data_IF_801587038634
#
_entry.id   IF_801587038634
#
_cell.length_a   1.000
_cell.length_b   1.000
_cell.length_c   1.000
_cell.angle_alpha   90.00
_cell.angle_beta   90.00
_cell.angle_gamma   90.00
#
_symmetry.space_group_name_H-M   'P 1'
#
loop_
_entity.id
_entity.type
_entity.pdbx_description
1 polymer ?
#
# COMPACT_ATOMS: atom_id res chain seq x y z
N UNK A 1 9.86 -6.90 26.78
CA UNK A 1 8.91 -6.24 25.52
C UNK A 1 8.39 -6.77 24.23
N UNK A 2 9.12 -7.87 23.20
CA UNK A 2 8.63 -8.49 22.24
C UNK A 2 8.08 -9.81 22.44
N UNK A 3 8.54 -10.27 23.83
CA UNK A 3 7.74 -11.48 23.98
C UNK A 3 6.27 -10.78 24.48
N UNK A 4 6.09 -9.64 25.47
CA UNK A 4 4.96 -9.72 25.75
C UNK A 4 4.08 -9.09 24.83
N UNK A 5 4.38 -8.54 23.47
CA UNK A 5 3.13 -7.75 22.47
C UNK A 5 2.57 -8.76 22.11
N UNK A 6 3.55 -10.34 21.28
CA UNK A 6 3.26 -11.21 20.64
C UNK A 6 2.16 -12.07 21.88
N UNK A 7 2.72 -12.05 23.07
CA UNK A 7 1.87 -12.60 24.01
C UNK A 7 0.49 -11.99 23.99
N UNK A 8 0.72 -10.99 24.45
CA UNK A 8 -1.31 -10.14 24.51
C UNK A 8 -1.75 -10.30 23.48
N UNK A 9 -1.07 -10.17 22.37
CA UNK A 9 -1.82 -10.67 20.52
C UNK A 9 -2.11 -11.71 20.58
N UNK A 10 -1.41 -12.89 20.87
CA UNK A 10 -2.08 -14.15 21.04
C UNK A 10 -2.69 -14.69 21.71
N UNK A 11 -3.04 -13.92 23.16
CA UNK A 11 -4.67 -14.17 24.16
C UNK A 11 -5.52 -13.17 23.59
N UNK A 12 -5.70 -11.86 22.68
CA UNK A 12 -6.44 -11.30 22.15
C UNK A 12 -7.28 -11.93 20.55
N UNK A 13 -6.06 -12.92 20.40
CA UNK A 13 -6.33 -13.92 19.17
C UNK A 13 -7.56 -14.94 19.63
N UNK A 14 -7.08 -15.22 20.71
CA UNK A 14 -7.36 -16.89 21.91
C UNK A 14 -9.21 -15.93 22.28
N UNK A 15 -9.14 -14.74 22.73
CA UNK A 15 -10.40 -14.73 23.05
C UNK A 15 -11.15 -14.18 22.08
N UNK A 16 -11.00 -13.54 20.70
CA UNK A 16 -11.88 -13.58 20.00
C UNK A 16 -12.28 -15.05 18.88
N UNK A 17 -11.13 -15.74 19.12
CA UNK A 17 -11.53 -17.06 18.04
C UNK A 17 -11.60 -18.33 18.89
N UNK A 18 -11.38 -18.67 20.29
CA UNK A 18 -11.41 -19.67 20.83
C UNK A 18 -10.17 -20.08 21.27
N UNK A 19 -10.22 -21.27 19.84
CA UNK A 19 -8.79 -21.87 19.97
C UNK A 19 -7.84 -21.37 19.19
N UNK A 20 -6.19 -20.91 19.68
CA UNK A 20 -5.16 -20.99 18.42
C UNK A 20 -4.39 -21.97 19.37
N UNK A 21 -3.91 -22.10 17.65
CA UNK A 21 -2.82 -23.55 17.81
C UNK A 21 -1.47 -23.08 16.84
N UNK A 22 -0.06 -23.68 17.84
CA UNK A 22 0.38 -23.11 16.90
C UNK A 22 1.18 -24.09 15.71
N UNK A 23 1.59 -24.60 14.71
CA UNK A 23 1.96 -25.39 13.14
C UNK A 23 3.07 -26.01 13.88
N UNK A 24 3.43 -27.34 14.24
CA UNK A 24 3.84 -27.96 14.71
C UNK A 24 5.70 -27.76 14.11
N UNK A 25 5.59 -27.40 12.81
CA UNK A 25 7.30 -27.07 12.62
C UNK A 25 7.72 -25.40 12.42
N UNK A 26 6.92 -24.45 12.77
CA UNK A 26 6.94 -22.77 12.82
C UNK A 26 7.12 -22.31 14.35
N UNK A 27 8.28 -21.77 14.54
CA UNK A 27 8.02 -21.14 15.96
C UNK A 27 6.60 -19.71 15.32
N UNK A 28 6.18 -19.60 14.60
CA UNK A 28 5.46 -17.97 14.09
C UNK A 28 4.72 -18.41 13.13
N UNK A 29 3.89 -19.65 12.56
CA UNK A 29 2.87 -19.82 12.47
C UNK A 29 1.48 -20.76 13.66
N UNK A 30 0.31 -19.86 13.39
CA UNK A 30 -1.01 -20.44 14.28
C UNK A 30 -1.86 -20.70 13.25
N UNK A 31 -2.86 -21.24 13.93
CA UNK A 31 -4.03 -21.50 13.18
C UNK A 31 -5.21 -21.46 14.27
N UNK A 32 -6.52 -20.26 13.76
CA UNK A 32 -7.16 -20.02 14.89
C UNK A 32 -8.36 -20.48 14.33
N UNK A 33 -9.79 -20.75 15.43
CA UNK A 33 -10.62 -21.32 15.53
C UNK A 33 -10.41 -23.05 14.82
N UNK A 34 -11.67 -23.72 14.53
CA UNK A 34 -11.56 -25.12 13.77
C UNK A 34 -10.54 -25.26 12.61
N UNK A 35 -9.90 -24.27 11.79
CA UNK A 35 -8.92 -24.35 10.72
C UNK A 35 -9.97 -23.18 10.08
N UNK A 36 -10.20 -22.29 10.81
CA UNK A 36 -10.73 -21.33 9.84
C UNK A 36 -9.82 -19.97 9.18
N UNK A 37 -8.72 -19.81 9.94
CA UNK A 37 -7.45 -19.23 9.36
C UNK A 37 -6.19 -19.60 10.11
N UNK A 38 -4.82 -19.21 8.71
CA UNK A 38 -3.62 -19.14 9.47
C UNK A 38 -3.19 -18.19 9.56
N UNK A 39 -2.07 -18.14 10.23
CA UNK A 39 -1.53 -16.57 10.63
C UNK A 39 -0.04 -16.76 11.35
N UNK A 40 0.85 -15.94 10.37
CA UNK A 40 1.90 -15.72 9.85
C UNK A 40 2.28 -14.53 11.04
N UNK A 41 2.60 -14.75 12.33
CA UNK A 41 2.85 -13.68 13.53
C UNK A 41 4.90 -13.30 13.59
N UNK A 42 4.94 -11.95 12.88
CA UNK A 42 6.17 -11.68 12.57
C UNK A 42 6.15 -10.19 13.77
N UNK A 43 7.39 -9.97 14.50
CA UNK A 43 7.61 -9.19 15.59
C UNK A 43 8.90 -7.94 15.03
N UNK A 44 9.06 -6.77 15.40
CA UNK A 44 9.98 -5.89 15.12
C UNK A 44 9.87 -5.24 15.71
N UNK A 45 10.81 -4.55 16.50
CA UNK A 45 11.10 -3.11 17.02
C UNK A 45 10.89 -2.15 16.07
N UNK A 46 10.51 -0.58 16.17
CA UNK A 46 10.96 0.65 15.38
C UNK A 46 12.10 1.01 15.32
N UNK A 47 13.00 1.29 14.54
CA UNK A 47 13.74 1.98 14.27
C UNK A 47 12.94 3.45 13.59
N UNK A 48 14.19 4.01 13.90
CA UNK A 48 14.24 5.68 13.72
C UNK A 48 13.23 6.74 13.55
N UNK A 49 11.85 5.50 14.43
CA UNK A 49 10.74 6.13 14.90
C UNK A 49 10.00 6.03 13.74
N UNK A 50 9.80 5.87 12.63
CA UNK A 50 9.08 5.53 11.42
C UNK A 50 9.42 4.47 10.95
N UNK A 51 10.26 3.16 10.89
CA UNK A 51 10.21 2.29 10.35
C UNK A 51 10.51 0.71 10.60
N UNK A 52 10.04 -0.36 10.43
CA UNK A 52 10.80 -2.15 11.14
C UNK A 52 10.97 -2.73 10.39
N UNK A 53 11.55 -4.05 10.75
CA UNK A 53 12.25 -4.91 9.96
C UNK A 53 11.70 -6.14 10.08
N UNK A 54 11.21 -6.86 9.05
CA UNK A 54 10.88 -8.22 9.26
C UNK A 54 11.65 -9.26 8.37
N UNK A 55 11.99 -10.44 9.01
CA UNK A 55 12.37 -11.57 7.74
C UNK A 55 11.50 -12.50 7.72
N UNK A 56 11.02 -13.19 6.50
CA UNK A 56 9.55 -13.91 6.02
C UNK A 56 10.50 -14.95 6.12
N UNK A 57 10.19 -16.18 6.53
CA UNK A 57 10.58 -17.31 6.07
C UNK A 57 10.35 -18.46 4.91
N UNK A 58 10.42 -18.68 3.76
CA UNK A 58 10.38 -19.44 2.33
C UNK A 58 9.24 -20.26 2.81
N UNK A 59 9.75 -21.31 4.16
CA UNK A 59 9.15 -22.67 4.42
C UNK A 59 8.00 -22.04 5.07
N UNK A 60 7.89 -20.76 5.76
CA UNK A 60 7.00 -20.33 6.67
C UNK A 60 5.10 -19.89 5.41
N UNK A 61 6.01 -19.15 4.63
CA UNK A 61 4.83 -18.45 3.50
C UNK A 61 4.79 -19.57 2.46
N UNK A 62 4.74 -20.42 2.27
CA UNK A 62 4.87 -22.15 1.16
C UNK A 62 3.55 -23.09 2.69
N UNK A 63 3.79 -22.79 3.72
CA UNK A 63 2.49 -23.29 4.50
C UNK A 63 1.18 -22.38 4.58
N UNK A 64 1.46 -20.94 4.07
CA UNK A 64 0.38 -20.43 3.82
C UNK A 64 -0.49 -20.59 2.71
N UNK A 65 -0.23 -20.87 2.01
CA UNK A 65 -0.42 -21.24 0.81
C UNK A 65 -1.79 -22.00 0.31
N UNK A 66 -2.32 -21.95 -0.54
CA UNK A 66 -3.79 -22.51 -0.41
C UNK A 66 -5.30 -22.53 0.89
N UNK A 67 -4.53 -21.53 1.76
CA UNK A 67 -4.95 -21.42 2.97
C UNK A 67 -5.76 -20.50 2.83
N UNK A 68 -6.81 -19.88 3.66
CA UNK A 68 -7.37 -18.67 4.30
C UNK A 68 -6.02 -18.31 5.45
N UNK A 69 -5.48 -17.33 4.73
CA UNK A 69 -4.39 -16.54 5.55
C UNK A 69 -4.00 -15.41 5.44
N UNK A 70 -3.09 -15.11 7.03
CA UNK A 70 -2.95 -13.67 7.03
C UNK A 70 -1.12 -13.84 7.13
N UNK A 71 -0.44 -12.68 7.05
CA UNK A 71 0.35 -12.01 7.53
C UNK A 71 0.60 -10.66 8.79
N UNK A 72 0.99 -11.30 9.70
CA UNK A 72 0.19 -10.18 10.84
C UNK A 72 1.48 -9.92 11.05
N UNK A 73 2.26 -8.30 11.27
CA UNK A 73 3.09 -7.27 11.70
C UNK A 73 3.02 -7.00 12.84
N UNK A 74 3.63 -7.05 13.50
CA UNK A 74 3.98 -6.44 15.35
C UNK A 74 4.97 -5.63 15.64
N UNK A 75 4.49 -4.62 16.21
CA UNK A 75 5.65 -3.80 16.82
C UNK A 75 5.10 -3.17 18.31
N UNK A 76 6.20 -2.64 18.96
CA UNK A 76 6.46 -2.20 20.37
C UNK A 76 5.23 -1.19 20.62
N UNK A 77 4.96 0.05 20.09
CA UNK A 77 3.96 0.40 19.98
C UNK A 77 2.56 0.88 19.50
N UNK A 78 2.57 -0.61 18.99
CA UNK A 78 1.50 -0.71 17.84
C UNK A 78 0.04 -0.57 18.83
N UNK A 79 -0.89 0.20 18.07
CA UNK A 79 -2.47 -0.07 18.93
C UNK A 79 -3.06 -0.78 18.09
N UNK A 80 -3.32 -1.20 17.29
CA UNK A 80 -3.87 -1.95 16.10
C UNK A 80 -2.95 -3.26 15.86
N UNK A 81 -3.45 -4.48 15.74
CA UNK A 81 -2.71 -5.28 14.54
C UNK A 81 -2.41 -4.61 13.17
N UNK A 82 -1.57 -4.69 12.50
CA UNK A 82 -1.66 -5.35 11.29
C UNK A 82 -1.79 -6.62 10.10
N UNK A 83 -2.53 -6.64 9.85
CA UNK A 83 -2.86 -8.03 8.41
C UNK A 83 -2.57 -7.63 7.36
N UNK A 84 -1.75 -8.46 6.33
CA UNK A 84 -2.19 -8.34 5.18
C UNK A 84 -2.16 -9.69 4.60
N UNK A 85 -3.46 -10.24 3.79
CA UNK A 85 -3.61 -11.41 2.87
C UNK A 85 -2.51 -12.05 2.46
N UNK A 86 -1.92 -13.10 2.73
CA UNK A 86 -0.80 -13.92 2.26
C UNK A 86 -1.65 -14.19 0.70
N UNK A 87 -2.43 -13.86 0.09
CA UNK A 87 -2.77 -14.33 -1.12
C UNK A 87 -2.14 -13.64 -2.45
N UNK A 88 -2.48 -12.27 -1.57
CA UNK A 88 -2.52 -10.62 -2.60
C UNK A 88 -1.08 -10.33 -2.66
N UNK A 89 0.28 -11.21 -1.87
CA UNK A 89 1.72 -11.56 -1.68
C UNK A 89 2.30 -12.34 -2.23
N UNK A 90 1.43 -13.41 -2.48
CA UNK A 90 1.99 -14.74 -3.17
C UNK A 90 2.79 -14.69 -4.24
N UNK A 91 2.28 -14.27 -5.14
CA UNK A 91 3.20 -14.12 -6.67
C UNK A 91 4.34 -13.10 -6.56
N UNK A 92 3.37 -12.09 -5.56
CA UNK A 92 5.32 -10.96 -5.22
C UNK A 92 6.21 -11.68 -4.71
N UNK A 93 6.08 -12.77 -3.76
CA UNK A 93 7.34 -13.09 -2.75
C UNK A 93 8.12 -14.63 -3.76
N UNK A 94 7.07 -15.20 -4.76
CA UNK A 94 7.06 -16.29 -6.10
C UNK A 94 8.57 -15.41 -6.88
N UNK A 95 8.00 -14.37 -7.38
CA UNK A 95 8.76 -12.88 -8.20
C UNK A 95 10.28 -12.91 -7.44
N UNK A 96 10.23 -12.66 -6.64
CA UNK A 96 11.20 -11.67 -6.24
C UNK A 96 12.81 -12.75 -5.11
N UNK A 97 14.00 -12.50 -4.56
CA UNK A 97 14.84 -13.26 -4.63
C UNK A 97 14.62 -13.49 -3.26
N UNK A 98 15.22 -14.06 -2.04
CA UNK A 98 15.72 -13.91 -0.56
C UNK A 98 16.22 -13.70 -0.72
N UNK A 99 16.57 -13.11 0.47
CA UNK A 99 18.37 -12.79 0.84
C UNK A 99 19.02 -13.92 1.36
N UNK A 100 20.59 -13.73 1.62
CA UNK A 100 21.12 -15.11 1.62
C UNK A 100 21.39 -15.55 2.91
N UNK A 101 20.18 -15.34 3.90
CA UNK A 101 20.00 -16.22 4.80
C UNK A 101 18.51 -16.84 4.45
N UNK A 102 17.93 -16.75 3.59
CA UNK A 102 16.68 -17.76 3.16
C UNK A 102 15.69 -16.66 3.64
N UNK A 103 15.66 -15.70 3.64
CA UNK A 103 14.54 -14.85 4.49
C UNK A 103 13.96 -13.92 3.30
N UNK A 104 12.97 -13.54 2.90
CA UNK A 104 12.20 -12.54 2.46
C UNK A 104 12.91 -11.08 3.55
N UNK A 105 13.17 -10.01 3.08
CA UNK A 105 13.35 -9.20 4.22
C UNK A 105 12.26 -8.08 3.44
N UNK A 106 11.53 -7.90 4.58
CA UNK A 106 10.21 -7.06 4.52
C UNK A 106 10.56 -5.53 5.33
N UNK A 107 10.16 -4.76 5.16
CA UNK A 107 10.23 -3.17 5.83
C UNK A 107 8.68 -2.37 5.81
N UNK A 108 8.03 -2.41 6.88
CA UNK A 108 6.80 -1.45 7.18
C UNK A 108 7.30 0.22 7.79
N UNK A 109 6.72 1.40 6.42
CA UNK A 109 7.27 2.70 6.62
C UNK A 109 6.08 3.02 7.31
N UNK A 110 5.94 3.83 8.45
CA UNK A 110 5.11 4.31 9.12
C UNK A 110 5.47 5.68 9.12
N UNK A 111 4.41 6.30 8.14
CA UNK A 111 4.62 8.19 8.13
C UNK A 111 3.69 8.51 8.43
N UNK A 112 3.55 9.85 8.57
CA UNK A 112 2.18 11.35 8.93
C UNK A 112 1.55 10.88 7.42
N UNK A 113 0.40 10.07 7.94
CA UNK A 113 -0.71 9.72 6.81
C UNK A 113 -0.66 8.58 6.17
N UNK A 114 0.16 7.56 6.37
CA UNK A 114 -0.08 6.36 5.89
C UNK A 114 1.25 5.44 6.31
N UNK A 115 0.85 4.15 6.19
CA UNK A 115 1.83 3.01 6.43
C UNK A 115 1.67 2.17 4.71
N UNK A 116 3.32 1.68 4.85
CA UNK A 116 3.50 1.13 3.24
C UNK A 116 4.38 0.27 3.83
N UNK A 117 4.17 -1.38 3.23
CA UNK A 117 4.94 -2.51 3.62
C UNK A 117 5.95 -2.17 1.59
N UNK A 118 7.63 -1.91 2.33
CA UNK A 118 8.07 -2.36 0.97
C UNK A 118 8.92 -3.73 1.33
N UNK A 119 8.85 -3.83 -0.35
CA UNK A 119 9.69 -5.17 -0.40
C UNK A 119 10.44 -5.00 -1.55
N UNK A 120 11.85 -5.53 -1.20
CA UNK A 120 13.14 -5.76 -1.97
C UNK A 120 12.59 -6.02 -3.37
N UNK A 121 12.90 -5.85 -4.62
CA UNK A 121 12.93 -5.93 -5.44
C UNK A 121 11.58 -6.03 -5.94
N UNK A 122 10.15 -5.33 -5.11
CA UNK A 122 8.81 -5.63 -5.70
C UNK A 122 8.71 -4.25 -5.47
N UNK A 123 9.06 -3.27 -4.50
CA UNK A 123 8.65 -2.16 -5.02
C UNK A 123 7.56 -1.54 -3.02
N UNK A 124 6.85 -0.63 -2.91
CA UNK A 124 5.97 -0.41 -2.16
C UNK A 124 4.69 -0.56 -2.09
N UNK A 125 3.95 -0.83 -1.16
CA UNK A 125 2.62 -1.09 -1.40
C UNK A 125 1.85 -0.82 -0.16
N UNK A 126 0.75 -0.01 -0.53
CA UNK A 126 0.25 0.81 0.54
C UNK A 126 -0.64 -0.11 1.79
N UNK A 127 -0.63 -0.19 2.58
CA UNK A 127 -1.03 -1.22 4.17
C UNK A 127 -2.59 -0.79 4.98
N UNK A 128 -2.13 0.80 4.48
CA UNK A 128 -3.31 1.87 5.61
C UNK A 128 -4.65 0.99 6.07
N UNK A 129 -5.15 0.26 5.01
CA UNK A 129 -6.37 -0.14 5.04
C UNK A 129 -6.17 -1.76 5.59
N UNK A 130 -5.10 -2.27 6.28
CA UNK A 130 -4.57 -3.35 6.59
C UNK A 130 -4.32 -3.31 8.52
N UNK A 131 -5.02 -2.46 8.68
CA UNK A 131 -4.84 -2.45 10.34
C UNK A 131 -6.08 -2.17 11.09
N UNK A 132 -6.11 -3.02 12.10
CA UNK A 132 -7.34 -3.67 13.22
C UNK A 132 -7.74 -5.16 13.03
N UNK A 133 -8.86 -5.77 13.18
CA UNK A 133 -9.35 -6.92 12.56
C UNK A 133 -9.86 -7.32 11.63
N UNK A 134 -10.56 -6.33 11.24
CA UNK A 134 -11.38 -6.37 9.86
C UNK A 134 -10.72 -7.91 8.58
N UNK A 135 -9.23 -7.67 7.87
CA UNK A 135 -8.90 -8.51 7.66
C UNK A 135 -8.97 -9.90 7.85
N UNK A 136 -8.42 -10.32 9.28
CA UNK A 136 -8.49 -11.07 9.68
C UNK A 136 -9.71 -12.42 9.33
N UNK A 137 -11.06 -10.91 10.08
CA UNK A 137 -11.95 -11.35 10.11
C UNK A 137 -12.59 -12.35 9.12
N UNK A 138 -12.41 -11.39 7.32
CA UNK A 138 -12.79 -11.47 6.37
C UNK A 138 -12.40 -12.71 5.56
N UNK A 139 -11.29 -12.85 6.20
CA UNK A 139 -10.39 -14.31 5.91
C UNK A 139 -10.69 -15.85 6.53
N UNK A 140 -11.19 -15.53 7.85
CA UNK A 140 -11.55 -16.24 8.63
C UNK A 140 -13.01 -16.55 8.62
N UNK A 141 -14.04 -15.74 7.52
CA UNK A 141 -15.20 -16.00 7.35
C UNK A 141 -15.73 -16.06 6.37
N UNK A 142 -16.51 -17.66 5.92
CA UNK A 142 -16.79 -17.62 4.73
C UNK A 142 -17.70 -17.38 3.87
N UNK A 143 -18.26 -15.98 4.86
CA UNK A 143 -19.54 -15.82 4.11
C UNK A 143 -19.14 -13.80 3.99
N UNK A 144 -17.53 -13.44 3.93
CA UNK A 144 -17.22 -12.16 4.14
C UNK A 144 -16.36 -11.72 2.47
N UNK A 145 -17.09 -11.88 1.14
CA UNK A 145 -16.72 -11.19 -0.10
C UNK A 145 -17.56 -9.77 0.07
N UNK A 146 -16.57 -8.70 0.51
CA UNK A 146 -16.95 -7.39 0.74
C UNK A 146 -16.76 -7.29 -1.27
N UNK A 147 -17.92 -7.09 -1.85
CA UNK A 147 -18.24 -6.91 -3.05
C UNK A 147 -17.69 -5.24 -2.94
N UNK A 148 -16.33 -5.30 -3.77
CA UNK A 148 -15.90 -3.27 -3.82
C UNK A 148 -17.01 -3.39 -5.24
N UNK A 149 -16.88 -1.77 -5.55
CA UNK A 149 -17.68 -1.35 -6.67
C UNK A 149 -16.22 -1.38 -7.62
N UNK A 150 -16.81 -1.61 -9.08
CA UNK A 150 -16.03 -1.03 -10.13
C UNK A 150 -15.87 -0.06 -9.73
N UNK A 151 -14.62 0.72 -9.71
CA UNK A 151 -14.49 2.17 -9.71
C UNK A 151 -13.71 2.67 -11.61
N UNK A 152 -14.55 3.63 -12.45
CA UNK A 152 -13.61 4.30 -13.06
C UNK A 152 -12.33 5.04 -12.80
N UNK A 153 -12.05 5.67 -13.76
CA UNK A 153 -10.75 5.97 -13.84
C UNK A 153 -11.18 7.45 -12.97
N UNK A 154 -12.12 8.20 -13.30
CA UNK A 154 -12.11 9.53 -12.98
C UNK A 154 -13.10 10.06 -11.25
N UNK A 155 -13.73 8.19 -10.90
CA UNK A 155 -14.06 8.52 -9.56
C UNK A 155 -13.05 7.82 -8.67
N UNK A 156 -11.99 7.11 -9.10
CA UNK A 156 -10.62 6.94 -8.45
C UNK A 156 -10.15 8.52 -8.36
N UNK A 157 -9.69 9.39 -9.46
CA UNK A 157 -8.89 10.80 -9.42
C UNK A 157 -10.19 11.71 -8.45
N UNK A 158 -11.38 11.25 -8.52
CA UNK A 158 -12.11 12.23 -7.58
C UNK A 158 -11.92 11.75 -5.93
N UNK A 159 -11.47 10.43 -5.52
CA UNK A 159 -11.70 9.60 -4.30
C UNK A 159 -9.89 10.22 -3.81
N UNK A 160 -9.05 10.16 -4.29
CA UNK A 160 -7.97 11.22 -4.72
C UNK A 160 -7.79 12.38 -4.03
N UNK A 161 -8.46 13.11 -4.99
CA UNK A 161 -8.50 14.74 -4.67
C UNK A 161 -9.28 14.90 -3.58
N UNK A 162 -10.22 14.15 -3.50
CA UNK A 162 -11.10 14.40 -1.83
C UNK A 162 -10.32 13.99 -0.79
N UNK A 163 -9.65 13.02 -0.74
CA UNK A 163 -8.64 12.74 0.46
C UNK A 163 -7.58 13.81 0.68
N UNK A 164 -7.11 14.16 -0.57
CA UNK A 164 -5.87 15.11 -0.53
C UNK A 164 -6.59 16.75 0.34
N UNK A 165 -7.29 17.02 -0.48
CA UNK A 165 -8.27 18.39 0.24
C UNK A 165 -8.83 17.96 1.86
N UNK A 166 -9.05 16.72 1.99
CA UNK A 166 -9.61 16.34 4.13
C UNK A 166 -8.37 16.26 4.35
N UNK A 167 -7.23 16.39 4.09
CA UNK A 167 -5.50 16.30 4.85
C UNK A 167 -5.14 17.73 4.49
N UNK A 168 -6.05 18.32 4.10
CA UNK A 168 -5.66 19.99 3.72
C UNK A 168 -4.37 20.11 2.65
N UNK A 169 -4.37 19.84 1.67
CA UNK A 169 -3.57 19.60 0.20
C UNK A 169 -4.46 20.74 -0.69
N UNK A 170 -3.45 21.44 -1.13
CA UNK A 170 -3.94 21.82 -2.53
C UNK A 170 -4.05 20.81 -3.88
N UNK A 171 -4.69 20.15 -4.75
CA UNK A 171 -5.04 19.43 -5.55
C UNK A 171 -4.69 20.23 -7.10
N UNK A 172 -3.82 18.86 -8.02
CA UNK A 172 -3.74 19.55 -8.77
C UNK A 172 -4.54 18.23 -9.73
N UNK A 173 -5.35 18.68 -10.66
CA UNK A 173 -5.91 17.39 -11.93
C UNK A 173 -6.04 18.28 -13.30
N UNK A 174 -5.19 17.60 -14.62
CA UNK A 174 -5.29 17.74 -15.63
C UNK A 174 -6.43 18.38 -15.32
N UNK A 175 -6.53 19.75 -16.49
CA UNK A 175 -7.91 20.45 -16.98
C UNK A 175 -8.63 19.72 -17.63
N UNK A 176 -8.24 18.54 -18.51
CA UNK A 176 -9.15 17.55 -19.42
C UNK A 176 -9.96 16.48 -18.74
N UNK A 177 -9.53 16.52 -17.06
CA UNK A 177 -10.64 15.65 -16.64
C UNK A 177 -11.19 16.28 -15.42
N UNK A 178 -10.98 17.98 -15.50
CA UNK A 178 -11.72 18.16 -14.07
C UNK A 178 -13.19 18.35 -14.29
N UNK A 179 -13.41 18.30 -15.88
CA UNK A 179 -14.89 17.93 -16.20
C UNK A 179 -16.08 17.08 -16.21
N UNK A 180 -14.79 15.97 -15.59
CA UNK A 180 -14.73 14.10 -15.69
C UNK A 180 -15.99 13.49 -14.10
N UNK A 181 -14.68 14.65 -12.97
CA UNK A 181 -14.83 14.11 -11.72
C UNK A 181 -16.37 13.65 -11.28
N UNK A 182 -16.35 12.66 -10.60
CA UNK A 182 -17.56 11.96 -10.31
C UNK A 182 -17.88 12.73 -8.85
N UNK A 183 -18.96 13.86 -9.09
CA UNK A 183 -19.57 14.39 -7.34
C UNK A 183 -20.64 13.30 -6.82
N UNK A 184 -20.82 12.57 -7.38
CA UNK A 184 -21.73 11.60 -6.59
C UNK A 184 -20.77 10.66 -5.39
N UNK A 185 -19.41 10.64 -5.79
CA UNK A 185 -18.43 9.94 -5.03
C UNK A 185 -18.24 10.43 -4.14
N UNK A 186 -18.04 12.33 -3.82
CA UNK A 186 -17.27 13.01 -2.63
C UNK A 186 -17.98 14.56 -2.94
N UNK A 187 -17.99 15.02 -1.87
CA UNK A 187 -18.01 16.51 -1.74
C UNK A 187 -17.39 17.24 -2.72
N UNK A 188 -17.55 18.25 -3.56
CA UNK A 188 -16.78 18.84 -4.44
C UNK A 188 -15.72 19.64 -4.16
N UNK A 189 -14.63 19.42 -4.51
CA UNK A 189 -12.98 20.09 -4.02
C UNK A 189 -12.40 21.00 -5.08
N UNK A 190 -11.90 22.32 -4.71
CA UNK A 190 -11.27 22.55 -5.90
C UNK A 190 -9.72 22.53 -5.91
N UNK A 191 -9.39 22.87 -7.61
CA UNK A 191 -8.67 22.33 -8.25
C UNK A 191 -7.91 23.22 -8.42
N UNK A 192 -6.37 23.30 -8.26
CA UNK A 192 -5.27 24.34 -8.70
C UNK A 192 -5.08 24.65 -10.00
N UNK A 193 -5.88 25.70 -10.94
CA UNK A 193 -5.55 26.23 -12.20
C UNK A 193 -3.98 26.66 -12.62
N UNK A 194 -3.35 26.73 -11.51
CA UNK A 194 -1.67 26.35 -12.17
C UNK A 194 -1.00 25.63 -11.84
N UNK A 195 -0.30 25.00 -12.42
CA UNK A 195 0.94 24.18 -12.21
C UNK A 195 2.02 24.74 -11.31
N UNK A 196 2.62 23.93 -10.16
CA UNK A 196 3.57 24.22 -9.43
C UNK A 196 4.66 24.67 -9.86
N UNK A 197 5.55 26.19 -10.23
CA UNK A 197 6.56 26.44 -10.82
C UNK A 197 7.61 25.84 -10.42
N UNK A 198 9.07 25.42 -10.79
CA UNK A 198 10.28 24.42 -10.51
C UNK A 198 10.38 23.39 -11.74
N UNK A 199 9.49 23.33 -12.41
CA UNK A 199 9.16 21.93 -12.96
C UNK A 199 9.17 22.17 -15.05
N UNK A 200 9.69 23.25 -15.01
CA UNK A 200 10.04 23.60 -16.06
C UNK A 200 10.58 22.77 -17.22
N UNK A 201 11.25 22.05 -16.96
CA UNK A 201 11.91 20.77 -17.60
C UNK A 201 11.28 19.38 -17.97
N UNK A 202 10.38 19.30 -16.89
CA UNK A 202 9.19 18.18 -17.01
C UNK A 202 7.79 18.60 -16.67
N UNK A 203 7.62 19.85 -17.15
CA UNK A 203 6.14 20.51 -17.11
C UNK A 203 4.87 19.84 -18.02
N UNK A 204 5.88 19.29 -19.25
CA UNK A 204 4.50 18.75 -19.99
C UNK A 204 4.27 17.79 -19.64
N UNK A 205 5.20 16.42 -18.83
CA UNK A 205 4.75 15.09 -18.22
C UNK A 205 4.02 15.67 -17.01
N UNK A 206 4.56 16.39 -16.14
CA UNK A 206 3.81 16.78 -14.81
C UNK A 206 2.46 16.94 -15.49
N UNK A 207 1.90 17.86 -16.32
CA UNK A 207 0.63 18.39 -16.74
C UNK A 207 -0.05 17.06 -16.89
N UNK A 208 0.15 15.99 -17.32
CA UNK A 208 -0.83 14.42 -17.64
C UNK A 208 -0.96 13.65 -15.85
N UNK A 209 0.25 14.00 -15.33
CA UNK A 209 -0.19 13.58 -14.14
C UNK A 209 -1.25 13.30 -13.72
N UNK A 210 -2.44 12.66 -13.18
CA UNK A 210 -3.95 11.94 -13.11
C UNK A 210 -4.14 13.07 -11.71
N UNK A 211 -3.24 12.75 -10.51
CA UNK A 211 -3.46 13.64 -9.17
C UNK A 211 -2.67 14.18 -8.90
N UNK A 212 -2.43 15.42 -8.10
CA UNK A 212 -1.19 15.24 -7.28
C UNK A 212 -1.66 16.28 -6.39
N UNK A 213 -0.83 16.21 -5.03
CA UNK A 213 -1.43 16.75 -4.23
C UNK A 213 -0.21 17.90 -3.58
N UNK A 214 -0.65 19.28 -3.12
CA UNK A 214 0.46 20.05 -3.38
C UNK A 214 0.53 20.50 -1.94
N UNK A 215 1.68 20.61 -1.35
CA UNK A 215 2.11 21.22 0.36
C UNK A 215 1.03 22.90 0.14
N UNK A 216 0.11 23.21 1.24
CA UNK A 216 -0.79 24.41 0.95
C UNK A 216 -0.11 25.63 1.05
N UNK A 217 -0.06 26.38 0.05
CA UNK A 217 0.38 28.01 -0.33
C UNK A 217 2.17 27.56 -0.79
N UNK A 218 2.02 26.09 -1.07
CA UNK A 218 3.31 26.05 -1.58
C UNK A 218 3.11 25.27 -3.65
N UNK A 219 4.32 25.80 -4.12
CA UNK A 219 4.44 24.49 -5.19
C UNK A 219 4.94 23.47 -5.26
N UNK A 220 5.19 23.08 -3.86
CA UNK A 220 6.11 21.93 -3.85
C UNK A 220 4.92 20.47 -3.80
N UNK A 221 5.24 19.79 -4.52
CA UNK A 221 4.33 18.31 -4.79
C UNK A 221 4.64 17.52 -3.40
N UNK A 222 3.64 17.02 -2.83
CA UNK A 222 3.87 16.10 -1.76
C UNK A 222 3.52 14.39 -1.90
N UNK A 223 2.53 14.08 -3.00
CA UNK A 223 2.30 13.27 -3.46
C UNK A 223 1.69 12.92 -5.11
N UNK A 224 2.13 12.25 -6.29
CA UNK A 224 1.60 12.08 -7.48
C UNK A 224 1.38 10.97 -7.70
N UNK A 225 -0.46 10.99 -8.25
CA UNK A 225 -0.65 9.64 -8.64
C UNK A 225 -1.22 9.14 -9.94
N UNK A 226 -1.06 8.04 -10.29
CA UNK A 226 -1.15 7.93 -11.77
C UNK A 226 -2.33 6.64 -11.62
N UNK A 227 -3.68 6.83 -12.16
CA UNK A 227 -5.00 6.07 -12.23
C UNK A 227 -4.56 5.11 -13.50
N UNK A 228 -4.44 4.12 -13.22
CA UNK A 228 -3.85 2.91 -14.23
C UNK A 228 -5.30 1.87 -13.91
N UNK A 229 -6.62 2.26 -15.00
CA UNK A 229 -7.58 1.54 -15.23
C UNK A 229 -7.46 0.70 -16.67
N UNK A 230 -6.99 0.79 -17.36
CA UNK A 230 -6.81 0.12 -18.85
C UNK A 230 -5.47 0.51 -19.68
N UNK A 231 -4.89 1.35 -19.48
CA UNK A 231 -3.75 2.19 -19.74
C UNK A 231 -2.47 1.17 -19.42
N UNK A 232 -1.41 1.31 -19.97
CA UNK A 232 -0.14 0.48 -19.39
C UNK A 232 0.57 0.98 -18.75
N UNK A 233 0.80 0.43 -17.09
CA UNK A 233 1.56 0.78 -15.71
C UNK A 233 3.06 1.57 -16.11
N UNK A 234 3.35 0.95 -17.37
CA UNK A 234 4.60 1.40 -17.61
C UNK A 234 4.74 2.72 -18.35
N UNK A 235 3.39 3.26 -18.56
CA UNK A 235 3.49 5.01 -19.04
C UNK A 235 3.51 5.59 -17.79
N UNK A 236 2.46 5.72 -16.95
CA UNK A 236 2.69 6.17 -15.72
C UNK A 236 4.25 6.18 -14.77
N UNK A 237 4.46 4.75 -14.74
CA UNK A 237 5.73 4.85 -14.13
C UNK A 237 6.90 5.70 -14.89
N UNK A 238 7.16 5.69 -16.42
CA UNK A 238 7.70 6.59 -17.35
C UNK A 238 7.53 8.14 -16.72
N UNK A 239 6.84 9.04 -16.35
CA UNK A 239 6.30 9.94 -15.90
C UNK A 239 6.91 10.06 -14.35
N UNK A 240 6.66 9.02 -13.25
CA UNK A 240 7.58 9.18 -12.48
C UNK A 240 9.22 9.07 -12.37
N UNK A 241 9.78 8.83 -13.09
CA UNK A 241 10.64 8.24 -13.37
C UNK A 241 11.44 9.56 -14.19
N UNK A 242 11.04 10.43 -15.10
CA UNK A 242 11.12 11.37 -15.71
C UNK A 242 11.40 12.20 -14.74
N UNK A 243 9.84 12.84 -13.61
CA UNK A 243 9.99 13.66 -12.46
C UNK A 243 11.25 13.42 -11.67
N UNK A 244 11.01 12.52 -11.06
CA UNK A 244 12.74 11.70 -10.32
C UNK A 244 13.89 11.80 -10.78
N UNK A 245 13.94 12.21 -12.19
CA UNK A 245 15.47 12.34 -12.20
C UNK A 245 15.75 13.54 -12.84
N UNK A 246 14.27 14.63 -13.24
CA UNK A 246 14.84 15.71 -13.34
C UNK A 246 15.12 16.69 -12.22
N UNK A 247 14.11 15.96 -11.25
CA UNK A 247 13.48 16.91 -9.90
C UNK A 247 14.46 16.24 -8.59
N UNK A 248 15.59 15.63 -8.79
CA UNK A 248 15.61 14.51 -7.78
C UNK A 248 15.73 14.82 -5.99
N UNK A 249 15.90 15.86 -5.93
CA UNK A 249 16.18 17.21 -4.81
C UNK A 249 14.28 17.08 -4.41
N UNK A 250 13.23 16.95 -5.03
CA UNK A 250 11.78 16.61 -4.86
C UNK A 250 11.38 15.43 -4.49
N UNK A 251 10.58 14.93 -3.53
CA UNK A 251 10.82 13.57 -3.03
C UNK A 251 9.15 13.54 -3.03
N UNK A 252 8.14 13.80 -3.93
CA UNK A 252 7.12 13.18 -4.04
C UNK A 252 6.56 12.04 -3.32
N UNK A 253 5.43 11.50 -2.81
CA UNK A 253 5.18 9.98 -2.79
C UNK A 253 5.02 9.37 -3.77
N UNK A 254 5.61 8.68 -4.86
CA UNK A 254 5.00 7.86 -6.26
C UNK A 254 4.12 7.34 -6.10
N UNK A 255 2.64 6.73 -6.45
CA UNK A 255 2.01 6.46 -6.50
C UNK A 255 0.99 5.60 -7.79
N UNK A 256 1.21 4.41 -8.45
CA UNK A 256 0.35 3.81 -9.30
C UNK A 256 -0.64 3.07 -8.45
N UNK A 257 -1.51 3.54 -8.78
CA UNK A 257 -3.41 3.26 -8.44
C UNK A 257 -4.15 2.57 -9.34
N UNK A 258 -3.76 1.07 -9.27
CA UNK A 258 -4.92 0.43 -10.38
C UNK A 258 -5.96 -0.97 -9.08
N UNK A 259 -6.39 -1.73 -10.56
CA UNK A 259 -7.19 -2.99 -9.63
C UNK A 259 -6.35 -3.82 -9.13
N UNK A 260 -6.01 -4.27 -8.04
CA UNK A 260 -5.66 -5.48 -7.26
C UNK A 260 -4.90 -6.61 -8.38
N UNK A 261 -5.87 -6.88 -9.15
CA UNK A 261 -5.13 -7.60 -10.29
C UNK A 261 -4.53 -7.52 -11.10
N UNK A 262 -3.50 -6.16 -11.10
CA UNK A 262 -2.35 -5.65 -11.89
C UNK A 262 -1.47 -5.78 -11.32
N UNK A 263 -1.64 -5.79 -9.82
CA UNK A 263 -0.23 -5.87 -9.01
C UNK A 263 1.08 -6.66 -9.37
N UNK A 264 0.73 -7.63 -9.90
CA UNK A 264 1.77 -8.78 -10.68
C UNK A 264 2.50 -7.81 -12.00
N UNK A 265 1.86 -7.14 -12.56
CA UNK A 265 1.97 -6.29 -13.62
C UNK A 265 3.05 -4.82 -13.03
N UNK A 266 2.39 -4.43 -11.97
CA UNK A 266 3.30 -3.39 -11.63
C UNK A 266 4.52 -3.82 -11.09
N UNK A 267 4.50 -5.12 -10.33
CA UNK A 267 5.92 -5.32 -9.84
C UNK A 267 6.83 -5.70 -10.86
N UNK A 268 6.23 -6.78 -11.98
CA UNK A 268 6.97 -6.75 -13.59
C UNK A 268 7.16 -5.81 -13.92
N UNK A 269 6.89 -4.45 -14.25
CA UNK A 269 6.74 -3.17 -14.72
C UNK A 269 8.05 -2.46 -13.57
N UNK A 270 8.02 -2.13 -12.80
CA UNK A 270 9.06 -1.64 -11.82
C UNK A 270 10.27 -1.92 -12.07
N UNK A 271 10.04 -3.67 -12.09
CA UNK A 271 11.46 -4.32 -12.00
C UNK A 271 12.38 -4.27 -13.12
N UNK A 272 11.61 -3.12 -13.82
CA UNK A 272 12.47 -3.36 -15.67
C UNK A 272 14.08 -2.40 -15.16
N UNK A 273 14.79 -2.81 -16.01
CA UNK A 273 16.61 -1.98 -15.52
C UNK A 273 16.05 -0.85 -15.39
N UNK A 274 15.51 0.21 -16.65
CA UNK A 274 15.23 1.60 -16.21
C UNK A 274 14.86 2.07 -15.20
N UNK A 275 13.41 1.57 -14.50
CA UNK A 275 13.03 1.57 -13.23
C UNK A 275 14.44 1.62 -11.80
N UNK A 276 14.53 0.14 -12.11
CA UNK A 276 15.05 -0.34 -10.79
C UNK A 276 16.61 0.77 -10.90
N UNK A 277 17.44 1.01 -12.12
CA UNK A 277 18.84 1.16 -11.82
C UNK A 277 18.06 2.97 -11.56
N UNK A 278 17.54 3.87 -11.79
CA UNK A 278 16.90 5.07 -11.61
C UNK A 278 16.66 4.91 -10.01
N UNK A 279 16.14 3.93 -9.34
CA UNK A 279 15.96 3.69 -7.84
C UNK A 279 14.56 3.97 -7.95
N UNK A 280 13.50 4.29 -8.87
CA UNK A 280 12.33 4.47 -8.44
C UNK A 280 11.30 3.51 -7.96
N UNK A 281 12.15 2.20 -8.15
CA UNK A 281 11.48 0.67 -7.24
C UNK A 281 11.52 1.10 -5.79
N UNK A 282 12.39 1.47 -5.30
CA UNK A 282 12.76 2.58 -3.92
C UNK A 282 11.31 3.43 -3.38
N UNK A 283 11.23 4.29 -4.27
CA UNK A 283 10.31 5.44 -4.50
C UNK A 283 8.67 5.45 -4.75
N UNK A 284 8.20 4.33 -5.66
CA UNK A 284 7.12 4.50 -5.95
C UNK A 284 6.19 2.78 -5.50
N UNK A 285 4.72 3.23 -5.07
CA UNK A 285 3.88 2.88 -4.16
C UNK A 285 2.76 1.76 -5.55
N UNK A 286 2.47 0.89 -5.40
CA UNK A 286 1.04 0.41 -5.49
C UNK A 286 -0.16 0.82 -4.57
N UNK A 287 -0.84 1.34 -5.10
CA UNK A 287 -2.45 1.59 -4.00
C UNK A 287 -3.31 1.18 -4.86
N UNK A 288 -3.98 -0.07 -4.34
CA UNK A 288 -5.03 -0.70 -4.69
C UNK A 288 -6.62 0.17 -4.55
N UNK A 289 -7.52 -0.02 -5.23
CA UNK A 289 -8.64 0.55 -5.15
C UNK A 289 -9.61 0.31 -4.07
N UNK A 290 -9.69 -0.62 -3.39
CA UNK A 290 -9.73 -0.65 -2.06
C UNK A 290 -9.30 -0.03 -1.28
N UNK A 291 -7.97 0.39 -1.05
CA UNK A 291 -7.31 0.87 -0.17
C UNK A 291 -7.66 2.33 -0.74
N UNK A 292 -7.37 3.17 -1.20
CA UNK A 292 -8.21 4.43 -1.80
C UNK A 292 -9.57 4.91 -1.60
N UNK A 293 -10.71 3.48 -1.41
CA UNK A 293 -11.70 3.88 -0.99
C UNK A 293 -12.08 3.51 0.11
N UNK A 294 -11.45 2.60 0.94
CA UNK A 294 -11.34 2.60 2.38
C UNK A 294 -10.41 3.69 3.11
N UNK A 295 -9.79 4.23 2.47
CA UNK A 295 -8.74 5.42 2.87
C UNK A 295 -9.79 7.14 2.97
N UNK A 296 -10.29 6.82 1.85
CA UNK A 296 -11.62 7.89 1.61
C UNK A 296 -12.81 7.86 2.81
N UNK A 297 -13.19 6.51 3.26
CA UNK A 297 -13.87 5.97 4.05
C UNK A 297 -14.25 6.20 5.95
N UNK A 298 -12.42 6.46 5.59
CA UNK A 298 -12.27 6.71 6.90
C UNK A 298 -11.92 8.14 7.23
N UNK A 299 -11.78 9.00 6.25
CA UNK A 299 -11.35 10.14 6.59
C UNK A 299 -12.69 11.46 6.20
N UNK A 300 -13.55 10.38 5.60
CA UNK A 300 -14.62 11.26 5.27
C UNK A 300 -15.39 11.61 6.14
N UNK A 301 -15.75 12.63 6.80
CA UNK A 301 -16.58 13.69 8.18
C UNK A 301 -17.90 12.83 8.13
#
# INVERSE_FOLDING_TARGET
MGNDVKANFLASLKERYGTVHKLSQSLSLFIIGQDAARIYIRYSKVHGGYKTFYGLREEDLRQLEGHPSVICFLWDTQKEPLFIRSSDYEQIFNSVLPARDGQYKVQIYLQDGGAELYIPQAGRFNIEGSFGWSELENVASPAGITVIPEFSHSQMQTLLGAIGQAKGYDIWIPASDRNKLDWAMSSPFLCRSILPSGFQEVEAIIQEIDVIWLNPGSSEPKAMFEVEHSTPIYSGLLCFNDVHLVAPRLRPRFSVVANDARRDLFVRQLNRPTFRMSGLSELCTFLDYKDVFGWYTRIKP
#
